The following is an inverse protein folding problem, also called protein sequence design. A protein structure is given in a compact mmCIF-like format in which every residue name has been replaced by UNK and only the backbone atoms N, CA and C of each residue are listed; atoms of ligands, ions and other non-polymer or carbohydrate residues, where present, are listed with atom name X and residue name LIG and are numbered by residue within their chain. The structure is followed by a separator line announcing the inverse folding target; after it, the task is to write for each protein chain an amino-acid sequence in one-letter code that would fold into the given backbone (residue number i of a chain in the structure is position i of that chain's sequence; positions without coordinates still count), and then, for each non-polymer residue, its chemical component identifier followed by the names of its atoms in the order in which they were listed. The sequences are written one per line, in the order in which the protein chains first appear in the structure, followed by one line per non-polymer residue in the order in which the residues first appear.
data_IF_297704658170
#
_entry.id   IF_297704658170
#
_cell.length_a   1.000
_cell.length_b   1.000
_cell.length_c   1.000
_cell.angle_alpha   90.00
_cell.angle_beta   90.00
_cell.angle_gamma   90.00
#
_symmetry.space_group_name_H-M   'P 1'
#
loop_
_entity.id
_entity.type
_entity.pdbx_description
1 polymer ?
2 water ?
#
# COMPACT_ATOMS: atom_id res chain seq x y z
N UNK A 3 -8.17 8.80 -23.52
CA UNK A 3 -7.96 8.29 -22.17
C UNK A 3 -8.85 7.09 -21.83
N UNK A 4 -8.72 6.60 -20.60
CA UNK A 4 -9.51 5.47 -20.14
C UNK A 4 -10.81 5.94 -19.50
N UNK A 5 -11.89 5.26 -19.83
CA UNK A 5 -13.20 5.63 -19.32
C UNK A 5 -13.34 5.28 -17.83
N UNK A 6 -14.01 6.16 -17.09
CA UNK A 6 -14.17 5.99 -15.66
C UNK A 6 -14.73 4.66 -15.16
N UNK A 7 -15.66 4.07 -15.88
CA UNK A 7 -16.22 2.80 -15.44
C UNK A 7 -15.22 1.66 -15.58
N UNK A 8 -14.31 1.78 -16.52
CA UNK A 8 -13.29 0.76 -16.70
C UNK A 8 -12.29 0.88 -15.56
N UNK A 9 -11.88 2.13 -15.31
CA UNK A 9 -10.96 2.40 -14.23
C UNK A 9 -11.50 1.80 -12.94
N UNK A 10 -12.73 2.12 -12.58
CA UNK A 10 -13.29 1.58 -11.35
C UNK A 10 -13.31 0.08 -11.35
N UNK A 11 -13.58 -0.46 -12.51
CA UNK A 11 -13.67 -1.90 -12.66
C UNK A 11 -12.32 -2.52 -12.34
N UNK A 12 -11.29 -1.98 -12.98
CA UNK A 12 -9.95 -2.45 -12.79
C UNK A 12 -9.57 -2.42 -11.32
N UNK A 13 -9.82 -1.27 -10.69
CA UNK A 13 -9.47 -1.07 -9.28
C UNK A 13 -10.27 -1.93 -8.31
N UNK A 14 -11.54 -2.12 -8.61
CA UNK A 14 -12.37 -2.95 -7.76
C UNK A 14 -11.74 -4.34 -7.71
N UNK A 15 -11.38 -4.84 -8.87
CA UNK A 15 -10.79 -6.15 -8.91
C UNK A 15 -9.44 -6.16 -8.25
N UNK A 16 -8.58 -5.24 -8.67
CA UNK A 16 -7.22 -5.21 -8.16
C UNK A 16 -7.15 -5.13 -6.66
N UNK A 17 -7.91 -4.22 -6.07
CA UNK A 17 -7.85 -4.02 -4.63
C UNK A 17 -8.74 -4.91 -3.80
N UNK A 18 -9.43 -5.83 -4.44
CA UNK A 18 -10.19 -6.78 -3.65
C UNK A 18 -9.20 -7.92 -3.50
N UNK A 19 -8.47 -7.91 -2.40
CA UNK A 19 -7.37 -8.82 -2.25
C UNK A 19 -6.92 -8.87 -0.80
N UNK A 20 -6.26 -9.95 -0.40
CA UNK A 20 -5.78 -10.08 0.97
C UNK A 20 -4.28 -9.80 0.91
N UNK A 21 -3.84 -8.80 1.64
CA UNK A 21 -2.43 -8.40 1.64
C UNK A 21 -1.57 -9.42 2.40
N UNK A 22 -0.27 -9.45 2.10
CA UNK A 22 0.68 -10.32 2.80
C UNK A 22 1.27 -9.45 3.88
N UNK A 23 1.16 -9.90 5.12
CA UNK A 23 1.62 -9.11 6.22
C UNK A 23 2.46 -10.00 7.10
N UNK A 24 3.76 -9.95 6.89
CA UNK A 24 4.70 -10.80 7.61
C UNK A 24 5.69 -9.95 8.39
N UNK A 25 5.84 -10.24 9.67
CA UNK A 25 6.79 -9.50 10.48
C UNK A 25 8.11 -10.22 10.77
N UNK A 26 9.20 -9.45 10.82
CA UNK A 26 10.53 -9.95 11.15
C UNK A 26 10.99 -11.10 10.29
N UNK A 27 11.28 -10.83 9.04
CA UNK A 27 11.73 -11.87 8.14
C UNK A 27 13.14 -11.51 7.73
N UNK A 28 13.95 -12.52 7.43
CA UNK A 28 15.32 -12.31 7.00
C UNK A 28 15.39 -12.22 5.48
N UNK A 29 16.22 -11.31 4.99
CA UNK A 29 16.45 -11.19 3.56
C UNK A 29 17.43 -12.31 3.20
N UNK A 30 17.05 -13.20 2.26
CA UNK A 30 17.92 -14.32 1.82
C UNK A 30 19.02 -13.79 0.91
N UNK A 31 18.65 -12.95 -0.05
CA UNK A 31 19.60 -12.39 -1.00
C UNK A 31 18.91 -11.40 -1.94
N UNK A 32 19.71 -10.67 -2.70
CA UNK A 32 19.24 -9.68 -3.66
C UNK A 32 19.48 -10.14 -5.09
N UNK A 33 18.60 -9.72 -5.99
CA UNK A 33 18.78 -10.04 -7.39
C UNK A 33 18.97 -8.67 -8.02
N UNK A 34 18.88 -8.59 -9.33
CA UNK A 34 19.06 -7.33 -10.02
C UNK A 34 17.98 -6.32 -9.67
N UNK A 35 16.74 -6.77 -9.52
CA UNK A 35 15.65 -5.87 -9.24
C UNK A 35 14.79 -6.27 -8.05
N UNK A 36 15.13 -7.36 -7.36
CA UNK A 36 14.30 -7.78 -6.25
C UNK A 36 15.08 -8.19 -5.05
N UNK A 37 14.32 -8.39 -3.99
CA UNK A 37 14.83 -8.88 -2.72
C UNK A 37 14.11 -10.19 -2.51
N UNK A 38 14.83 -11.21 -2.08
CA UNK A 38 14.21 -12.51 -1.83
C UNK A 38 14.20 -12.64 -0.33
N UNK A 39 13.01 -12.75 0.26
CA UNK A 39 12.86 -12.79 1.71
C UNK A 39 12.28 -14.08 2.23
N UNK A 40 12.83 -14.53 3.35
CA UNK A 40 12.42 -15.78 3.99
C UNK A 40 11.10 -15.66 4.75
N UNK A 41 10.08 -16.38 4.28
CA UNK A 41 8.78 -16.36 4.95
C UNK A 41 8.38 -17.76 5.41
N UNK A 42 9.36 -18.66 5.46
CA UNK A 42 9.10 -20.05 5.84
C UNK A 42 8.33 -20.20 7.15
N UNK A 43 8.64 -19.36 8.13
CA UNK A 43 7.94 -19.46 9.40
C UNK A 43 6.45 -19.22 9.26
N UNK A 44 6.05 -18.48 8.24
CA UNK A 44 4.64 -18.21 8.04
C UNK A 44 4.01 -19.08 7.00
N UNK A 45 4.70 -19.34 5.90
CA UNK A 45 4.08 -20.11 4.82
C UNK A 45 4.55 -21.54 4.61
N UNK A 46 5.58 -21.96 5.32
CA UNK A 46 6.05 -23.32 5.15
C UNK A 46 7.38 -23.37 4.45
N UNK A 47 7.85 -24.59 4.28
CA UNK A 47 9.14 -24.89 3.69
C UNK A 47 9.40 -24.27 2.35
N UNK A 48 10.57 -23.69 2.21
CA UNK A 48 10.96 -23.14 0.92
C UNK A 48 10.15 -21.93 0.47
N UNK A 49 9.23 -21.45 1.31
CA UNK A 49 8.49 -20.28 0.90
C UNK A 49 9.28 -19.01 1.01
N UNK A 50 9.02 -18.09 0.10
CA UNK A 50 9.72 -16.82 0.12
C UNK A 50 8.82 -15.71 -0.43
N UNK A 51 9.20 -14.48 -0.14
CA UNK A 51 8.54 -13.32 -0.73
C UNK A 51 9.56 -12.78 -1.71
N UNK A 52 9.10 -12.32 -2.85
CA UNK A 52 9.98 -11.72 -3.82
C UNK A 52 9.45 -10.32 -4.00
N UNK A 53 10.24 -9.35 -3.58
CA UNK A 53 9.84 -7.95 -3.63
C UNK A 53 10.63 -7.21 -4.67
N UNK A 54 9.94 -6.76 -5.71
CA UNK A 54 10.61 -6.02 -6.76
C UNK A 54 10.67 -4.55 -6.39
N UNK A 55 11.86 -3.95 -6.41
CA UNK A 55 11.98 -2.52 -6.10
C UNK A 55 12.99 -1.79 -6.94
N UNK A 56 12.95 -0.47 -6.87
CA UNK A 56 13.89 0.35 -7.59
C UNK A 56 15.29 0.11 -7.01
N UNK A 57 16.32 0.39 -7.80
CA UNK A 57 17.69 0.20 -7.35
C UNK A 57 18.00 0.90 -6.04
N UNK A 58 17.66 2.17 -5.98
CA UNK A 58 17.93 2.99 -4.81
C UNK A 58 17.34 2.38 -3.55
N UNK A 59 16.15 1.82 -3.67
CA UNK A 59 15.46 1.23 -2.53
C UNK A 59 16.17 -0.02 -2.10
N UNK A 60 16.44 -0.88 -3.06
CA UNK A 60 17.06 -2.14 -2.75
C UNK A 60 18.39 -2.03 -2.01
N UNK A 61 19.19 -1.04 -2.39
CA UNK A 61 20.51 -0.91 -1.80
C UNK A 61 20.53 -0.66 -0.31
N UNK A 62 19.37 -0.41 0.28
CA UNK A 62 19.24 -0.15 1.70
C UNK A 62 19.14 -1.43 2.49
N UNK A 63 19.06 -2.55 1.79
CA UNK A 63 18.89 -3.83 2.47
C UNK A 63 19.94 -4.83 2.00
N UNK A 64 20.42 -5.62 2.94
CA UNK A 64 21.45 -6.59 2.62
C UNK A 64 21.13 -7.94 3.25
N UNK A 65 21.82 -8.98 2.77
CA UNK A 65 21.64 -10.35 3.24
C UNK A 65 21.58 -10.35 4.75
N UNK A 66 20.63 -11.07 5.29
CA UNK A 66 20.51 -11.19 6.71
C UNK A 66 19.84 -10.08 7.49
N UNK A 67 19.45 -9.01 6.82
CA UNK A 67 18.73 -7.93 7.50
C UNK A 67 17.36 -8.51 7.88
N UNK A 68 16.78 -7.99 8.96
CA UNK A 68 15.46 -8.39 9.43
C UNK A 68 14.49 -7.31 8.99
N UNK A 69 13.42 -7.73 8.37
CA UNK A 69 12.55 -6.81 7.72
C UNK A 69 11.11 -7.18 7.96
N UNK A 70 10.21 -6.21 7.82
CA UNK A 70 8.77 -6.51 7.92
C UNK A 70 8.24 -6.37 6.47
N UNK A 71 7.23 -7.16 6.14
CA UNK A 71 6.63 -7.13 4.82
C UNK A 71 5.15 -6.80 4.86
N UNK A 72 4.74 -5.87 3.98
CA UNK A 72 3.35 -5.52 3.75
C UNK A 72 3.21 -5.19 2.27
N UNK A 73 2.66 -6.12 1.50
CA UNK A 73 2.51 -5.91 0.06
C UNK A 73 1.34 -6.66 -0.55
N UNK A 74 1.00 -6.29 -1.77
CA UNK A 74 -0.10 -6.90 -2.51
C UNK A 74 0.46 -7.67 -3.73
N UNK A 75 0.13 -8.96 -3.83
CA UNK A 75 0.64 -9.76 -4.94
C UNK A 75 0.14 -9.26 -6.27
N UNK A 76 0.91 -9.48 -7.32
CA UNK A 76 0.46 -9.10 -8.65
C UNK A 76 0.40 -10.36 -9.49
N UNK A 77 0.74 -11.49 -8.88
CA UNK A 77 0.72 -12.79 -9.57
C UNK A 77 0.00 -13.82 -8.75
N UNK A 78 -0.68 -14.75 -9.40
CA UNK A 78 -1.36 -15.83 -8.69
C UNK A 78 -0.77 -17.17 -9.13
N UNK A 79 -0.92 -18.19 -8.30
CA UNK A 79 -0.44 -19.53 -8.64
C UNK A 79 1.03 -19.48 -9.03
N UNK A 80 1.86 -19.17 -8.04
CA UNK A 80 3.28 -19.00 -8.25
C UNK A 80 4.19 -19.82 -7.35
N UNK A 81 3.86 -21.08 -7.17
CA UNK A 81 4.73 -22.01 -6.46
C UNK A 81 5.06 -21.66 -5.05
N UNK A 82 6.34 -21.64 -4.74
CA UNK A 82 6.71 -21.33 -3.36
C UNK A 82 7.01 -19.86 -3.15
N UNK A 83 6.76 -19.05 -4.17
CA UNK A 83 7.02 -17.63 -4.05
C UNK A 83 5.76 -16.80 -4.03
N UNK A 84 5.87 -15.63 -3.42
CA UNK A 84 4.75 -14.70 -3.40
C UNK A 84 5.38 -13.43 -3.93
N UNK A 85 4.83 -12.93 -5.03
CA UNK A 85 5.41 -11.79 -5.71
C UNK A 85 4.70 -10.49 -5.53
N UNK A 86 5.45 -9.51 -5.05
CA UNK A 86 4.91 -8.18 -4.79
C UNK A 86 5.89 -7.08 -5.21
N UNK A 87 5.48 -5.84 -5.06
CA UNK A 87 6.34 -4.69 -5.34
C UNK A 87 6.61 -4.00 -4.02
N UNK A 88 7.87 -3.64 -3.77
CA UNK A 88 8.23 -2.91 -2.56
C UNK A 88 7.62 -3.52 -1.30
N UNK A 89 7.05 -2.68 -0.43
CA UNK A 89 6.40 -3.16 0.80
C UNK A 89 7.32 -3.60 1.95
N UNK A 90 8.59 -3.19 1.88
CA UNK A 90 9.60 -3.61 2.85
C UNK A 90 10.13 -2.51 3.77
N UNK A 91 10.11 -2.75 5.08
CA UNK A 91 10.68 -1.81 6.05
C UNK A 91 11.51 -2.59 7.07
N UNK A 92 12.45 -1.90 7.70
CA UNK A 92 13.26 -2.52 8.73
C UNK A 92 12.30 -3.01 9.80
N UNK A 93 12.53 -4.23 10.28
CA UNK A 93 11.66 -4.86 11.25
C UNK A 93 11.39 -4.00 12.47
N UNK A 94 10.11 -3.93 12.84
CA UNK A 94 9.67 -3.14 13.98
C UNK A 94 10.04 -3.94 15.21
N UNK A 95 10.82 -3.36 16.10
CA UNK A 95 11.25 -4.10 17.29
C UNK A 95 10.27 -4.05 18.45
N UNK A 96 9.90 -2.86 18.89
CA UNK A 96 8.97 -2.77 20.01
C UNK A 96 7.56 -2.61 19.50
N UNK A 97 6.60 -3.08 20.29
CA UNK A 97 5.20 -2.97 19.91
C UNK A 97 4.82 -1.50 19.84
N UNK A 98 3.93 -1.18 18.92
CA UNK A 98 3.53 0.21 18.70
C UNK A 98 2.13 0.35 18.10
N UNK A 99 1.50 1.48 18.37
CA UNK A 99 0.14 1.71 17.89
C UNK A 99 -0.04 3.15 17.52
N UNK A 100 -0.37 3.39 16.27
CA UNK A 100 -0.60 4.75 15.85
C UNK A 100 -1.99 4.86 15.29
N UNK A 101 -2.79 5.68 15.95
CA UNK A 101 -4.16 5.90 15.54
C UNK A 101 -4.08 7.12 14.65
N UNK A 102 -4.44 6.97 13.40
CA UNK A 102 -4.31 8.09 12.51
C UNK A 102 -5.48 9.08 12.57
N UNK A 103 -5.14 10.35 12.37
CA UNK A 103 -6.14 11.41 12.30
C UNK A 103 -6.41 11.65 10.82
N UNK A 104 -7.67 11.78 10.44
CA UNK A 104 -7.96 12.03 9.03
C UNK A 104 -9.33 12.64 8.80
N UNK A 105 -9.52 13.17 7.60
CA UNK A 105 -10.77 13.82 7.22
C UNK A 105 -11.19 13.36 5.83
N UNK A 106 -12.48 13.38 5.57
CA UNK A 106 -13.02 12.99 4.29
C UNK A 106 -13.79 14.18 3.72
N UNK A 107 -13.45 14.57 2.49
CA UNK A 107 -14.11 15.68 1.82
C UNK A 107 -14.80 15.17 0.59
N UNK A 108 -16.11 15.01 0.67
CA UNK A 108 -16.86 14.57 -0.49
C UNK A 108 -17.55 15.76 -1.06
N UNK A 109 -17.45 15.91 -2.37
CA UNK A 109 -18.04 17.02 -3.12
C UNK A 109 -19.43 17.37 -2.65
N UNK A 110 -19.64 18.64 -2.31
CA UNK A 110 -20.96 19.09 -1.89
C UNK A 110 -21.50 18.54 -0.57
N UNK A 111 -20.66 17.92 0.25
CA UNK A 111 -21.09 17.40 1.54
C UNK A 111 -20.23 18.09 2.56
N UNK A 112 -20.54 17.90 3.85
CA UNK A 112 -19.74 18.50 4.93
C UNK A 112 -18.55 17.58 5.27
N UNK A 113 -17.46 18.13 5.81
CA UNK A 113 -16.30 17.31 6.11
C UNK A 113 -16.73 16.18 7.00
N UNK A 114 -16.17 14.99 6.78
CA UNK A 114 -16.43 13.89 7.66
C UNK A 114 -15.13 13.62 8.43
N UNK A 115 -15.29 13.34 9.72
CA UNK A 115 -14.18 13.05 10.61
C UNK A 115 -13.85 11.54 10.58
N UNK A 116 -12.61 11.18 10.24
CA UNK A 116 -12.20 9.78 10.16
C UNK A 116 -11.11 9.45 11.18
N UNK A 117 -10.99 10.27 12.21
CA UNK A 117 -9.98 10.02 13.21
C UNK A 117 -10.12 8.64 13.81
N UNK A 118 -8.98 8.02 14.10
CA UNK A 118 -8.91 6.72 14.76
C UNK A 118 -9.48 5.51 14.08
N UNK A 119 -9.84 5.62 12.81
CA UNK A 119 -10.39 4.47 12.10
C UNK A 119 -9.28 3.58 11.59
N UNK A 120 -8.16 4.20 11.25
CA UNK A 120 -7.03 3.47 10.72
C UNK A 120 -5.89 3.46 11.72
N UNK A 121 -5.44 2.27 12.04
CA UNK A 121 -4.37 2.12 13.00
C UNK A 121 -3.17 1.43 12.39
N UNK A 122 -1.98 1.93 12.69
CA UNK A 122 -0.75 1.34 12.18
C UNK A 122 0.07 0.84 13.35
N UNK A 123 0.87 -0.19 13.10
CA UNK A 123 1.63 -0.78 14.16
C UNK A 123 3.10 -0.78 13.88
N UNK A 124 3.53 0.20 13.08
CA UNK A 124 4.92 0.35 12.73
C UNK A 124 5.27 1.82 12.85
N UNK A 125 6.53 2.08 13.14
CA UNK A 125 7.02 3.46 13.26
C UNK A 125 7.45 3.91 11.91
N UNK A 126 7.86 2.96 11.09
CA UNK A 126 8.25 3.27 9.74
C UNK A 126 7.36 2.43 8.86
N UNK A 127 6.62 3.11 7.99
CA UNK A 127 5.64 2.45 7.15
C UNK A 127 5.78 2.80 5.68
N UNK A 128 5.34 1.90 4.82
CA UNK A 128 5.37 2.17 3.38
C UNK A 128 4.07 2.85 2.96
N UNK A 129 4.11 3.64 1.89
CA UNK A 129 2.92 4.28 1.38
C UNK A 129 1.96 3.20 0.93
N UNK A 130 2.52 2.09 0.47
CA UNK A 130 1.73 0.97 -0.01
C UNK A 130 0.79 0.51 1.11
N UNK A 131 1.33 0.32 2.31
CA UNK A 131 0.50 -0.10 3.41
C UNK A 131 -0.54 0.96 3.75
N UNK A 132 -0.12 2.22 3.76
CA UNK A 132 -1.04 3.31 4.08
C UNK A 132 -2.14 3.42 3.04
N UNK A 133 -1.73 3.37 1.78
CA UNK A 133 -2.65 3.44 0.67
C UNK A 133 -3.68 2.33 0.74
N UNK A 134 -3.22 1.09 0.94
CA UNK A 134 -4.12 -0.04 0.96
C UNK A 134 -5.18 0.06 2.03
N UNK A 135 -4.77 0.33 3.26
CA UNK A 135 -5.71 0.41 4.37
C UNK A 135 -6.79 1.47 4.18
N UNK A 136 -6.42 2.61 3.62
CA UNK A 136 -7.38 3.67 3.40
C UNK A 136 -8.34 3.29 2.27
N UNK A 137 -7.80 2.79 1.18
CA UNK A 137 -8.63 2.38 0.05
C UNK A 137 -9.65 1.34 0.49
N UNK A 138 -9.20 0.39 1.28
CA UNK A 138 -10.07 -0.68 1.73
C UNK A 138 -11.19 -0.14 2.59
N UNK A 139 -10.83 0.81 3.44
CA UNK A 139 -11.80 1.44 4.29
C UNK A 139 -12.85 2.10 3.39
N UNK A 140 -12.40 2.83 2.36
CA UNK A 140 -13.29 3.54 1.45
C UNK A 140 -14.15 2.62 0.62
N UNK A 141 -13.57 1.49 0.23
CA UNK A 141 -14.26 0.51 -0.58
C UNK A 141 -15.35 -0.08 0.27
N UNK A 142 -14.97 -0.50 1.47
CA UNK A 142 -15.90 -1.09 2.40
C UNK A 142 -17.04 -0.17 2.82
N UNK A 143 -16.71 1.07 3.15
CA UNK A 143 -17.69 2.02 3.66
C UNK A 143 -18.37 2.93 2.68
N UNK A 144 -17.70 3.22 1.58
CA UNK A 144 -18.26 4.11 0.57
C UNK A 144 -18.38 3.50 -0.81
N UNK A 145 -18.00 2.22 -0.94
CA UNK A 145 -18.08 1.50 -2.21
C UNK A 145 -17.56 2.30 -3.39
N UNK A 146 -16.47 3.02 -3.18
CA UNK A 146 -15.96 3.89 -4.22
C UNK A 146 -15.73 3.29 -5.59
N UNK A 147 -15.52 1.98 -5.64
CA UNK A 147 -15.26 1.35 -6.93
C UNK A 147 -16.42 0.58 -7.52
N UNK A 148 -17.57 0.62 -6.86
CA UNK A 148 -18.75 -0.07 -7.40
C UNK A 148 -19.22 0.64 -8.66
N UNK A 149 -19.72 -0.13 -9.62
CA UNK A 149 -20.18 0.45 -10.88
C UNK A 149 -21.14 1.62 -10.66
N UNK A 150 -21.98 1.50 -9.64
CA UNK A 150 -23.00 2.50 -9.37
C UNK A 150 -22.58 3.63 -8.46
N UNK A 151 -21.34 3.58 -7.98
CA UNK A 151 -20.84 4.66 -7.14
C UNK A 151 -20.84 5.94 -8.01
N UNK A 152 -21.04 7.08 -7.38
CA UNK A 152 -21.07 8.35 -8.08
C UNK A 152 -19.73 9.04 -8.26
N UNK A 153 -18.70 8.52 -7.59
CA UNK A 153 -17.39 9.14 -7.66
C UNK A 153 -16.70 8.99 -8.97
N UNK A 154 -16.16 10.10 -9.41
CA UNK A 154 -15.57 10.22 -10.71
C UNK A 154 -14.09 10.57 -10.65
N UNK A 155 -13.61 10.88 -9.45
CA UNK A 155 -12.21 11.20 -9.27
C UNK A 155 -12.01 11.41 -7.78
N UNK A 156 -10.76 11.50 -7.37
CA UNK A 156 -10.44 11.72 -5.98
C UNK A 156 -9.01 11.32 -5.67
N UNK A 157 -8.53 11.68 -4.48
CA UNK A 157 -7.17 11.37 -4.07
C UNK A 157 -7.02 11.33 -2.55
N UNK A 158 -5.86 10.85 -2.10
CA UNK A 158 -5.54 10.82 -0.69
C UNK A 158 -4.39 11.78 -0.55
N UNK A 159 -4.37 12.57 0.51
CA UNK A 159 -3.25 13.48 0.72
C UNK A 159 -2.70 13.15 2.07
N UNK A 160 -1.41 12.81 2.10
CA UNK A 160 -0.73 12.49 3.33
C UNK A 160 -0.06 13.79 3.78
N UNK A 161 -0.41 14.28 4.96
CA UNK A 161 0.17 15.53 5.43
C UNK A 161 1.23 15.29 6.49
N UNK A 162 2.38 15.92 6.30
CA UNK A 162 3.46 15.78 7.26
C UNK A 162 3.58 17.00 8.14
N UNK A 163 4.29 16.84 9.23
CA UNK A 163 4.43 17.90 10.19
C UNK A 163 5.15 19.18 9.78
N UNK A 164 5.69 19.20 8.57
CA UNK A 164 6.35 20.40 8.05
C UNK A 164 5.38 21.18 7.18
N UNK A 165 4.15 20.70 7.09
CA UNK A 165 3.12 21.37 6.31
C UNK A 165 3.01 20.87 4.88
N UNK A 166 3.84 19.91 4.47
CA UNK A 166 3.77 19.41 3.10
C UNK A 166 2.72 18.31 2.93
N UNK A 167 2.43 18.00 1.68
CA UNK A 167 1.44 16.98 1.35
C UNK A 167 1.93 16.06 0.21
N UNK A 168 1.66 14.78 0.34
CA UNK A 168 1.99 13.82 -0.67
C UNK A 168 0.63 13.37 -1.21
N UNK A 169 0.43 13.40 -2.52
CA UNK A 169 -0.83 12.95 -3.11
C UNK A 169 -0.76 11.52 -3.65
N UNK A 170 -1.89 10.81 -3.59
CA UNK A 170 -2.03 9.48 -4.14
C UNK A 170 -3.37 9.46 -4.86
N UNK A 171 -3.32 9.28 -6.18
CA UNK A 171 -4.53 9.28 -7.01
C UNK A 171 -5.33 8.04 -6.68
N UNK A 172 -6.64 8.19 -6.54
CA UNK A 172 -7.49 7.04 -6.19
C UNK A 172 -8.14 6.40 -7.38
N UNK A 173 -8.06 7.07 -8.52
CA UNK A 173 -8.70 6.55 -9.70
C UNK A 173 -7.76 6.51 -10.88
N UNK A 174 -6.66 5.79 -10.74
CA UNK A 174 -5.71 5.67 -11.82
C UNK A 174 -5.47 4.23 -12.17
N UNK A 175 -5.75 3.85 -13.41
CA UNK A 175 -5.52 2.48 -13.87
C UNK A 175 -4.69 2.56 -15.14
N UNK A 176 -3.38 2.51 -14.99
CA UNK A 176 -2.49 2.63 -16.12
C UNK A 176 -2.38 1.41 -17.00
N UNK A 177 -1.91 1.65 -18.22
CA UNK A 177 -1.67 0.61 -19.18
C UNK A 177 -2.86 -0.30 -19.30
N UNK A 178 -2.64 -1.59 -19.18
CA UNK A 178 -3.74 -2.50 -19.32
C UNK A 178 -4.61 -2.63 -18.09
N UNK A 179 -4.24 -1.92 -17.03
CA UNK A 179 -5.01 -1.95 -15.80
C UNK A 179 -4.99 -3.30 -15.06
N UNK A 180 -3.89 -4.04 -15.17
CA UNK A 180 -3.79 -5.31 -14.45
C UNK A 180 -3.16 -5.01 -13.09
N UNK A 181 -3.13 -5.97 -12.18
CA UNK A 181 -2.53 -5.70 -10.87
C UNK A 181 -1.07 -5.32 -11.02
N UNK A 182 -0.42 -5.94 -11.98
CA UNK A 182 0.96 -5.66 -12.23
C UNK A 182 1.10 -4.16 -12.61
N UNK A 183 0.14 -3.65 -13.36
CA UNK A 183 0.21 -2.26 -13.80
C UNK A 183 -0.10 -1.31 -12.66
N UNK A 184 -1.17 -1.61 -11.96
CA UNK A 184 -1.61 -0.79 -10.86
C UNK A 184 -0.70 -0.79 -9.64
N UNK A 185 -0.09 -1.93 -9.33
CA UNK A 185 0.78 -1.99 -8.16
C UNK A 185 2.21 -1.59 -8.49
N UNK A 186 2.54 -1.42 -9.76
CA UNK A 186 3.92 -1.08 -10.11
C UNK A 186 4.40 0.17 -9.40
N UNK A 187 3.48 1.08 -9.11
CA UNK A 187 3.85 2.33 -8.46
C UNK A 187 4.47 2.13 -7.09
N UNK A 188 4.26 0.96 -6.50
CA UNK A 188 4.79 0.70 -5.17
C UNK A 188 6.25 0.27 -5.19
N UNK A 189 6.80 0.15 -6.39
CA UNK A 189 8.16 -0.30 -6.55
C UNK A 189 9.24 0.65 -6.01
N UNK A 190 8.87 1.89 -5.71
CA UNK A 190 9.82 2.85 -5.15
C UNK A 190 10.03 2.60 -3.68
N UNK A 191 9.18 1.78 -3.07
CA UNK A 191 9.30 1.46 -1.65
C UNK A 191 9.29 2.69 -0.78
N UNK A 192 8.57 3.71 -1.22
CA UNK A 192 8.48 4.94 -0.45
C UNK A 192 7.98 4.66 0.97
N UNK A 193 8.66 5.22 1.96
CA UNK A 193 8.26 5.03 3.33
C UNK A 193 8.07 6.35 4.00
N UNK A 194 7.40 6.32 5.13
CA UNK A 194 7.20 7.51 5.88
C UNK A 194 7.41 7.16 7.32
N UNK A 195 7.97 8.10 8.06
CA UNK A 195 8.22 7.91 9.48
C UNK A 195 7.05 8.48 10.20
N UNK A 196 6.44 7.69 11.04
CA UNK A 196 5.25 8.16 11.72
C UNK A 196 5.46 9.43 12.50
N UNK A 197 6.67 9.67 12.96
CA UNK A 197 6.92 10.86 13.75
C UNK A 197 6.75 12.10 12.91
N UNK A 198 6.73 11.94 11.60
CA UNK A 198 6.58 13.11 10.75
C UNK A 198 5.17 13.19 10.23
N UNK A 199 4.41 12.14 10.50
CA UNK A 199 3.05 12.06 9.99
C UNK A 199 2.12 12.96 10.74
N UNK A 200 1.30 13.71 10.03
CA UNK A 200 0.35 14.58 10.69
C UNK A 200 -1.05 14.01 10.66
N UNK A 201 -1.61 13.89 9.47
CA UNK A 201 -2.97 13.39 9.30
C UNK A 201 -3.14 13.15 7.79
N UNK A 202 -4.26 12.56 7.39
CA UNK A 202 -4.52 12.39 5.96
C UNK A 202 -5.84 13.07 5.60
N UNK A 203 -5.97 13.45 4.33
CA UNK A 203 -7.18 14.08 3.83
C UNK A 203 -7.58 13.33 2.60
N UNK A 204 -8.84 12.94 2.51
CA UNK A 204 -9.31 12.21 1.35
C UNK A 204 -10.31 13.09 0.62
N UNK A 205 -10.17 13.15 -0.70
CA UNK A 205 -11.06 13.95 -1.55
C UNK A 205 -11.75 13.07 -2.58
N UNK A 206 -13.07 13.07 -2.57
CA UNK A 206 -13.82 12.29 -3.54
C UNK A 206 -14.72 13.26 -4.29
N UNK A 207 -14.65 13.21 -5.61
CA UNK A 207 -15.46 14.09 -6.45
C UNK A 207 -16.62 13.36 -7.13
N UNK A 208 -17.82 13.96 -6.99
CA UNK A 208 -19.09 13.40 -7.47
C UNK A 208 -19.53 14.06 -8.85
#
# INVERSE_FOLDING_TARGET
DSKKDISNVKSDLLYAYTITPYDYKDCRVNFSTTHTLNIDTQKYRGKDYYISSEMSYEASQKFKRDDHVDVFGLFYILNSHTGEYIYGGITPAQNNKVNHKLLGNLFISGESQQNLNNKIILEKDIVTFQEIDFKIRKYLMDNYKIYDATSPYVSGRIEIGTKDGKHEQIDLFDSPNEGTRSDIFAKYKDNRIINMKNFSHFDIYLEK
#
